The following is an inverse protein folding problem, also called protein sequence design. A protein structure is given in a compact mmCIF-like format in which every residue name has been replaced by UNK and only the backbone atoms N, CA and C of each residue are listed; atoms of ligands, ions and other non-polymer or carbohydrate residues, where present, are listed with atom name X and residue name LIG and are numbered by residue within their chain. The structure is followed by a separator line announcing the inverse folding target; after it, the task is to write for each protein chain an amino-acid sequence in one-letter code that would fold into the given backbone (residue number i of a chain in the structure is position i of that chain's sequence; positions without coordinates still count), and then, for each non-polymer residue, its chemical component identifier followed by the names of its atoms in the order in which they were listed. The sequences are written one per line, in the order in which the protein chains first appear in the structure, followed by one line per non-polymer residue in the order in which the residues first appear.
data_IF_454626180579
#
_entry.id   IF_454626180579
#
_cell.length_a   1.000
_cell.length_b   1.000
_cell.length_c   1.000
_cell.angle_alpha   90.00
_cell.angle_beta   90.00
_cell.angle_gamma   90.00
#
_symmetry.space_group_name_H-M   'P 1'
#
loop_
_entity.id
_entity.type
_entity.pdbx_description
1 polymer ?
#
# COMPACT_ATOMS: atom_id res chain seq x y z
N UNK A 1 1.13 17.82 49.83
CA UNK A 1 1.96 17.52 48.97
C UNK A 1 2.54 15.58 49.01
N UNK A 2 1.82 14.42 48.37
CA UNK A 2 1.75 13.51 48.93
C UNK A 2 1.94 12.71 47.74
N UNK A 3 3.56 12.33 47.88
CA UNK A 3 3.85 11.98 46.42
C UNK A 3 3.87 10.12 47.38
N UNK A 4 2.74 9.68 46.15
CA UNK A 4 2.77 8.23 46.08
C UNK A 4 3.88 7.27 45.45
N UNK A 5 4.62 6.93 47.09
CA UNK A 5 5.46 5.91 46.32
C UNK A 5 5.22 4.67 46.10
N UNK A 6 4.99 4.49 44.54
CA UNK A 6 4.74 3.08 44.10
C UNK A 6 5.65 2.10 44.33
N UNK A 7 5.91 1.67 45.49
CA UNK A 7 7.07 0.34 45.87
C UNK A 7 6.16 -0.73 45.92
N UNK A 8 6.20 -1.50 44.21
CA UNK A 8 6.03 -2.44 43.40
C UNK A 8 7.06 -4.01 43.72
N UNK A 9 7.39 -3.92 45.04
CA UNK A 9 7.62 -6.05 45.08
C UNK A 9 8.32 -6.13 43.86
N UNK A 10 9.34 -5.85 44.08
CA UNK A 10 10.31 -6.74 42.61
C UNK A 10 11.32 -7.24 43.92
N UNK A 11 10.79 -8.68 43.83
CA UNK A 11 11.44 -10.06 44.34
C UNK A 11 12.79 -10.41 44.31
N UNK A 12 14.17 -10.50 44.63
CA UNK A 12 15.27 -10.17 43.98
C UNK A 12 15.45 -10.92 42.90
N UNK A 13 15.98 -10.43 41.76
CA UNK A 13 16.26 -11.49 40.38
C UNK A 13 17.21 -11.74 40.87
N UNK A 14 17.50 -12.96 40.52
CA UNK A 14 19.08 -14.15 40.93
C UNK A 14 19.99 -13.33 39.54
N UNK A 15 20.88 -12.72 39.93
CA UNK A 15 21.67 -12.19 39.43
C UNK A 15 23.56 -13.24 38.80
N UNK A 16 24.39 -13.07 38.01
CA UNK A 16 25.71 -13.53 38.63
C UNK A 16 26.42 -12.35 38.66
N UNK A 17 27.77 -12.86 38.76
CA UNK A 17 29.13 -11.91 39.47
C UNK A 17 29.04 -10.36 38.66
N UNK A 18 28.60 -10.47 37.39
CA UNK A 18 29.03 -9.15 36.73
C UNK A 18 27.17 -8.45 36.92
N UNK A 19 26.50 -8.88 37.33
CA UNK A 19 25.34 -8.42 37.48
C UNK A 19 24.10 -8.49 36.78
N UNK A 20 24.36 -9.54 35.46
CA UNK A 20 23.50 -10.05 34.49
C UNK A 20 22.23 -10.99 35.31
N UNK A 21 21.04 -10.67 35.19
CA UNK A 21 19.96 -11.37 35.71
C UNK A 21 20.04 -12.89 35.26
N UNK A 22 19.98 -13.76 35.71
CA UNK A 22 19.71 -15.33 35.70
C UNK A 22 18.88 -15.79 34.49
N UNK A 23 17.91 -15.05 34.81
CA UNK A 23 16.49 -15.15 34.08
C UNK A 23 16.11 -14.07 33.26
N UNK A 24 15.60 -13.81 32.32
CA UNK A 24 15.12 -13.06 31.39
C UNK A 24 13.95 -12.24 32.22
N UNK A 25 14.14 -10.74 32.42
CA UNK A 25 13.30 -10.31 33.50
C UNK A 25 11.60 -10.06 32.63
N UNK A 26 11.92 -10.45 31.31
CA UNK A 26 10.28 -10.20 30.98
C UNK A 26 10.92 -10.89 29.40
N UNK A 27 9.95 -11.61 29.60
CA UNK A 27 9.84 -12.08 27.45
C UNK A 27 8.80 -11.48 26.88
N UNK A 28 9.15 -11.02 25.29
CA UNK A 28 8.18 -10.27 24.90
C UNK A 28 6.95 -11.25 24.42
N UNK A 29 7.19 -12.51 24.43
CA UNK A 29 6.25 -13.46 24.31
C UNK A 29 4.94 -13.57 25.40
N UNK A 30 5.07 -13.06 26.27
CA UNK A 30 4.31 -12.83 27.58
C UNK A 30 3.38 -11.72 27.20
N UNK A 31 3.35 -10.48 26.31
CA UNK A 31 2.99 -10.00 25.64
C UNK A 31 2.36 -9.65 24.70
N UNK A 32 2.43 -11.06 23.86
CA UNK A 32 1.53 -11.16 22.68
C UNK A 32 0.14 -12.33 23.10
N UNK A 33 -1.01 -11.96 22.22
CA UNK A 33 -1.69 -13.00 22.68
C UNK A 33 -1.69 -13.83 21.93
N UNK A 34 -2.24 -14.91 22.93
CA UNK A 34 -1.58 -16.93 23.29
C UNK A 34 -2.69 -16.80 22.08
N UNK A 35 -3.34 -16.38 21.02
CA UNK A 35 -4.26 -16.97 20.35
C UNK A 35 -4.53 -15.81 19.43
N UNK A 36 -3.52 -15.38 18.17
CA UNK A 36 -3.75 -14.73 17.32
C UNK A 36 -5.60 -14.92 16.33
N UNK A 37 -5.98 -13.66 16.37
CA UNK A 37 -7.36 -13.95 15.75
C UNK A 37 -6.94 -13.79 14.14
N UNK A 38 -7.61 -14.95 13.46
CA UNK A 38 -7.12 -15.50 12.00
C UNK A 38 -7.74 -14.62 11.02
N UNK A 39 -6.85 -14.06 9.93
CA UNK A 39 -8.21 -13.60 8.79
C UNK A 39 -9.18 -14.41 8.26
N UNK A 40 -10.25 -14.22 8.09
CA UNK A 40 -10.93 -14.83 7.00
C UNK A 40 -11.11 -14.72 5.96
N UNK A 41 -11.12 -15.53 5.13
CA UNK A 41 -11.35 -15.77 3.49
C UNK A 41 -11.38 -14.43 2.71
N UNK A 42 -12.71 -14.07 3.10
CA UNK A 42 -13.04 -12.81 2.54
C UNK A 42 -11.97 -11.65 3.04
N UNK A 43 -11.65 -11.64 3.84
CA UNK A 43 -10.68 -10.33 4.36
C UNK A 43 -9.36 -10.26 3.14
N UNK A 44 -8.96 -11.42 3.37
CA UNK A 44 -8.15 -11.54 2.57
C UNK A 44 -7.80 -11.29 1.17
N UNK A 45 -9.29 -11.67 0.75
CA UNK A 45 -9.87 -11.34 -0.76
C UNK A 45 -9.63 -9.85 -0.82
N UNK A 46 -10.01 -9.33 -0.26
CA UNK A 46 -11.12 -7.77 -0.03
C UNK A 46 -9.31 -7.44 0.07
N UNK A 47 -8.11 -7.74 0.79
CA UNK A 47 -6.97 -7.09 0.69
C UNK A 47 -6.41 -7.38 0.05
N UNK A 48 -6.04 -8.32 -0.74
CA UNK A 48 -5.60 -8.63 -2.63
C UNK A 48 -6.10 -7.43 -3.14
N UNK A 49 -7.37 -7.79 -3.30
CA UNK A 49 -8.37 -6.01 -4.22
C UNK A 49 -7.21 -4.85 -3.66
N UNK A 50 -7.71 -4.72 -2.43
CA UNK A 50 -6.77 -3.03 -2.17
C UNK A 50 -5.70 -2.56 -2.91
N UNK A 51 -4.87 -3.72 -2.34
CA UNK A 51 -3.55 -3.99 -2.78
C UNK A 51 -3.14 -3.84 -4.00
N UNK A 52 -4.24 -4.14 -4.97
CA UNK A 52 -4.01 -4.29 -6.47
C UNK A 52 -2.88 -5.86 -6.73
N UNK A 53 -2.73 -6.86 -5.63
CA UNK A 53 -2.56 -7.93 -5.76
C UNK A 53 -3.34 -9.24 -6.10
N UNK A 54 -2.83 -9.86 -7.36
CA UNK A 54 -3.80 -11.31 -7.72
C UNK A 54 -4.06 -12.05 -6.36
N UNK A 55 -5.25 -12.25 -6.06
CA UNK A 55 -5.58 -13.54 -5.11
C UNK A 55 -5.43 -14.79 -5.07
N UNK A 56 -5.21 -15.44 -3.97
CA UNK A 56 -4.56 -16.71 -4.32
C UNK A 56 -5.86 -17.53 -4.77
N UNK A 57 -4.72 -19.10 -5.77
CA UNK A 57 -5.39 -19.36 -6.41
C UNK A 57 -5.42 -21.11 -6.31
N UNK A 58 -4.61 -20.86 -5.11
CA UNK A 58 -4.32 -22.76 -4.71
C UNK A 58 -4.00 -22.70 -3.21
N UNK A 59 -4.26 -24.13 -2.93
CA UNK A 59 -4.36 -23.73 -1.52
C UNK A 59 -2.96 -23.46 -0.89
N UNK A 60 -1.95 -23.76 -1.06
CA UNK A 60 -0.70 -23.36 -1.21
C UNK A 60 -0.33 -21.87 -0.93
N UNK A 61 -1.31 -21.51 -1.86
CA UNK A 61 -0.69 -19.68 -1.89
C UNK A 61 -1.81 -19.09 -0.72
N UNK A 62 -2.78 -20.03 -0.01
CA UNK A 62 -3.47 -19.61 1.22
C UNK A 62 -2.58 -19.78 1.97
N UNK A 63 -2.10 -21.11 2.34
CA UNK A 63 -0.93 -21.83 3.55
C UNK A 63 0.19 -20.69 3.93
N UNK A 64 0.90 -20.21 2.90
CA UNK A 64 1.49 -19.06 2.71
C UNK A 64 0.88 -17.76 3.54
N UNK A 65 -0.02 -17.42 3.51
CA UNK A 65 -0.59 -16.40 4.43
C UNK A 65 -1.49 -16.29 5.40
N UNK A 66 -1.01 -17.88 6.30
CA UNK A 66 -1.44 -18.25 7.83
C UNK A 66 -0.22 -17.25 8.39
N UNK A 67 0.83 -17.05 8.25
CA UNK A 67 1.97 -15.86 8.47
C UNK A 67 1.53 -14.63 8.74
N UNK A 68 0.56 -14.10 8.31
CA UNK A 68 0.06 -13.12 8.48
C UNK A 68 -0.84 -12.58 9.94
N UNK A 69 -1.49 -14.14 10.30
CA UNK A 69 -1.95 -14.47 11.53
C UNK A 69 -1.34 -13.80 12.57
N UNK A 70 -0.18 -14.44 12.32
CA UNK A 70 1.32 -13.88 13.82
C UNK A 70 1.03 -12.38 13.52
N UNK A 71 1.47 -11.46 11.90
CA UNK A 71 1.70 -10.39 12.16
C UNK A 71 0.85 -10.10 12.79
N UNK A 72 -0.36 -10.19 12.40
CA UNK A 72 -1.69 -9.33 13.30
C UNK A 72 -1.66 -9.59 14.38
N UNK A 73 -1.86 -11.02 15.22
CA UNK A 73 -1.38 -11.00 16.38
C UNK A 73 -0.38 -9.54 16.98
N UNK A 74 0.71 -9.32 16.31
CA UNK A 74 1.69 -8.85 16.75
C UNK A 74 1.48 -7.12 17.21
N UNK A 75 0.71 -6.57 15.57
CA UNK A 75 -0.13 -5.57 15.88
C UNK A 75 -1.16 -5.01 16.76
N UNK A 76 -1.81 -6.38 17.04
CA UNK A 76 -2.61 -6.76 18.30
C UNK A 76 -2.34 -6.05 19.31
N UNK A 77 -1.09 -6.09 19.76
CA UNK A 77 -0.47 -6.17 20.81
C UNK A 77 -0.15 -4.90 21.35
N UNK A 78 0.51 -4.31 20.32
CA UNK A 78 0.77 -2.90 20.49
C UNK A 78 -0.77 -1.94 20.26
N UNK A 79 -2.06 -2.35 19.75
CA UNK A 79 -3.10 -1.53 19.87
C UNK A 79 -3.64 -1.66 21.49
N UNK A 80 -3.56 -2.72 22.04
CA UNK A 80 -3.82 -2.60 23.61
C UNK A 80 -2.71 -2.08 24.33
N UNK A 81 -1.70 -0.89 24.38
CA UNK A 81 -1.27 -0.33 24.81
C UNK A 81 -2.17 1.19 25.60
N UNK A 82 -1.45 1.32 26.74
CA UNK A 82 -2.48 2.34 27.00
C UNK A 82 -1.41 3.32 26.45
N UNK A 83 -2.34 4.45 25.78
CA UNK A 83 -1.96 5.87 25.05
C UNK A 83 -2.33 6.60 26.00
N UNK A 84 -2.84 7.07 27.01
CA UNK A 84 -3.24 8.22 27.59
C UNK A 84 -2.37 9.38 28.14
N UNK A 85 -0.83 8.21 28.41
CA UNK A 85 0.16 9.63 28.32
C UNK A 85 0.04 10.34 27.22
N UNK A 86 0.12 10.10 25.86
CA UNK A 86 0.14 11.26 25.40
C UNK A 86 -0.83 12.60 25.03
N UNK A 87 -2.05 12.37 25.77
CA UNK A 87 -2.71 13.44 25.93
C UNK A 87 -3.75 13.82 24.06
N UNK A 88 -3.43 12.23 23.67
CA UNK A 88 -4.26 12.27 22.11
C UNK A 88 -5.89 11.97 22.28
N UNK A 89 -6.89 12.68 21.61
CA UNK A 89 -8.02 12.63 21.46
C UNK A 89 -8.17 11.52 20.79
N UNK A 90 -9.47 10.34 20.86
CA UNK A 90 -9.71 9.05 19.92
C UNK A 90 -9.64 9.44 18.35
N UNK A 91 -8.47 9.42 17.56
CA UNK A 91 -8.86 9.35 16.16
C UNK A 91 -8.25 10.54 15.86
N UNK A 92 -7.49 11.07 16.11
CA UNK A 92 -6.35 12.46 16.32
C UNK A 92 -5.82 11.82 15.40
N UNK A 93 -5.26 12.62 14.23
CA UNK A 93 -4.18 12.32 12.89
C UNK A 93 -3.05 12.72 13.36
N UNK A 94 -1.80 11.40 14.04
CA UNK A 94 -0.35 11.66 14.51
C UNK A 94 0.31 11.86 13.39
N UNK A 95 1.60 12.40 13.20
CA UNK A 95 2.39 12.64 12.35
C UNK A 95 3.25 11.88 12.87
N UNK A 96 3.16 10.79 11.90
CA UNK A 96 4.29 9.55 12.11
C UNK A 96 5.90 9.94 11.72
N UNK A 97 6.04 11.45 10.99
CA UNK A 97 7.28 11.36 10.43
C UNK A 97 8.26 11.67 11.86
N UNK A 98 9.49 11.34 11.63
CA UNK A 98 10.46 11.14 12.62
C UNK A 98 11.45 12.30 11.90
N UNK A 99 11.27 12.89 13.36
CA UNK A 99 12.33 14.83 12.90
C UNK A 99 13.04 14.98 14.27
N UNK A 100 14.10 15.87 13.92
CA UNK A 100 14.99 15.89 14.91
C UNK A 100 14.38 17.06 16.04
N UNK A 101 13.22 18.01 15.25
CA UNK A 101 12.60 18.81 16.19
C UNK A 101 11.01 18.90 15.93
N UNK A 102 10.18 19.27 16.91
CA UNK A 102 8.61 18.67 16.73
C UNK A 102 8.20 20.28 16.01
N UNK A 103 8.60 20.33 14.86
CA UNK A 103 7.37 21.67 14.02
C UNK A 103 6.39 21.12 13.29
N UNK A 104 5.25 22.06 13.68
CA UNK A 104 3.90 21.65 12.91
C UNK A 104 3.59 21.63 11.64
N UNK A 105 3.32 20.66 11.07
CA UNK A 105 3.14 20.66 9.78
C UNK A 105 2.00 21.39 9.09
N UNK A 106 2.62 22.00 8.24
CA UNK A 106 1.69 23.24 7.40
C UNK A 106 0.62 22.29 6.36
N UNK A 107 -0.58 22.04 6.63
CA UNK A 107 -1.10 21.29 5.82
C UNK A 107 -1.97 22.48 4.46
N UNK A 108 -1.82 23.90 4.85
CA UNK A 108 -2.25 24.82 3.54
C UNK A 108 -1.56 24.24 2.10
N UNK A 109 -2.69 23.88 1.31
CA UNK A 109 -2.26 23.73 -0.19
C UNK A 109 -1.24 24.76 -0.25
N UNK A 110 0.42 24.70 -0.40
CA UNK A 110 1.77 25.05 -0.49
C UNK A 110 1.23 26.05 -2.11
N UNK A 111 0.68 26.75 -2.52
CA UNK A 111 0.25 27.46 -4.12
C UNK A 111 2.19 27.96 -4.54
N UNK A 112 2.73 27.24 -3.07
CA UNK A 112 4.47 27.45 -3.88
C UNK A 112 4.90 26.47 -3.64
N UNK A 113 5.14 25.23 -3.30
CA UNK A 113 6.49 24.71 -3.56
C UNK A 113 7.50 24.91 -4.96
N UNK A 114 7.89 26.25 -4.21
CA UNK A 114 9.20 26.67 -5.39
C UNK A 114 9.99 26.17 -4.56
N UNK A 115 10.19 24.63 -4.70
CA UNK A 115 11.29 23.67 -5.03
C UNK A 115 11.62 24.00 -6.43
N UNK A 116 11.59 24.72 -7.56
CA UNK A 116 11.84 25.11 -8.58
C UNK A 116 13.03 25.18 -8.98
N UNK A 117 13.62 24.37 -8.07
CA UNK A 117 15.18 24.69 -8.66
C UNK A 117 15.55 23.15 -9.10
N UNK A 118 15.77 23.48 -10.46
CA UNK A 118 16.66 22.36 -11.70
C UNK A 118 15.99 21.19 -11.56
N UNK A 119 14.32 20.86 -11.99
CA UNK A 119 14.93 19.52 -12.92
C UNK A 119 14.10 20.53 -13.66
N UNK A 120 14.51 20.36 -15.54
CA UNK A 120 13.77 20.90 -16.42
C UNK A 120 12.78 20.55 -16.81
N UNK A 121 11.83 21.34 -16.93
CA UNK A 121 10.43 20.89 -17.35
C UNK A 121 10.07 20.03 -18.34
N UNK A 122 10.67 18.80 -18.15
CA UNK A 122 9.93 17.19 -18.16
C UNK A 122 8.57 17.57 -18.64
N UNK A 123 8.45 17.78 -20.03
CA UNK A 123 6.71 17.89 -20.68
C UNK A 123 6.70 16.99 -21.86
N UNK A 124 5.44 16.76 -22.26
CA UNK A 124 4.98 16.03 -23.16
C UNK A 124 5.53 15.05 -23.36
N UNK A 125 6.25 14.01 -24.65
CA UNK A 125 6.67 12.84 -24.92
C UNK A 125 7.46 12.37 -23.93
N UNK A 126 8.39 13.66 -23.27
CA UNK A 126 9.79 13.10 -22.16
C UNK A 126 9.27 12.37 -21.13
N UNK A 127 7.98 12.55 -20.91
CA UNK A 127 7.08 12.10 -19.73
C UNK A 127 7.21 10.51 -20.17
N UNK A 128 7.11 10.04 -21.06
CA UNK A 128 6.35 9.02 -21.60
C UNK A 128 7.48 7.91 -21.83
N UNK A 129 8.55 8.34 -22.25
CA UNK A 129 10.22 7.57 -22.25
C UNK A 129 10.13 6.20 -21.36
N UNK A 130 9.60 5.88 -20.04
CA UNK A 130 9.65 5.25 -19.22
C UNK A 130 8.02 4.38 -19.24
N UNK A 131 7.10 4.70 -20.06
CA UNK A 131 6.44 3.89 -20.41
C UNK A 131 6.55 2.92 -20.91
N UNK A 132 5.76 1.94 -20.62
CA UNK A 132 5.64 0.31 -21.11
C UNK A 132 4.49 0.35 -22.20
N UNK A 133 3.14 1.14 -22.28
CA UNK A 133 2.88 1.36 -23.87
C UNK A 133 2.53 2.45 -23.75
N UNK A 134 2.55 3.51 -24.95
CA UNK A 134 1.66 4.72 -25.34
C UNK A 134 1.62 4.87 -26.52
N UNK A 135 -0.07 4.84 -26.95
CA UNK A 135 -0.41 5.41 -27.94
C UNK A 135 -0.68 7.25 -27.95
N UNK A 136 0.49 7.77 -28.76
CA UNK A 136 0.07 9.83 -29.61
C UNK A 136 0.92 10.01 -28.35
N UNK A 137 0.04 10.64 -27.52
CA UNK A 137 0.73 11.30 -26.59
C UNK A 137 0.01 10.90 -24.73
N UNK A 138 -0.15 9.92 -24.58
CA UNK A 138 -1.20 8.92 -23.57
C UNK A 138 -0.48 7.95 -23.73
N UNK A 139 -1.01 7.78 -22.02
CA UNK A 139 0.06 6.29 -21.57
C UNK A 139 -1.60 5.02 -21.60
N UNK A 140 -0.91 4.01 -22.50
CA UNK A 140 -2.31 3.13 -22.66
C UNK A 140 -1.97 1.55 -21.43
N UNK A 141 -3.11 1.47 -20.63
CA UNK A 141 -3.82 0.48 -20.01
C UNK A 141 -4.59 -0.85 -20.70
N UNK A 142 -4.44 -1.49 -20.34
CA UNK A 142 -5.18 -2.36 -20.87
C UNK A 142 -6.88 -2.70 -20.24
N UNK A 143 -8.17 -2.12 -20.67
CA UNK A 143 -8.78 -2.81 -20.79
C UNK A 143 -9.27 -3.53 -19.46
N UNK A 144 -9.86 -3.47 -18.30
CA UNK A 144 -10.30 -4.45 -17.55
C UNK A 144 -11.40 -5.24 -17.92
N UNK A 145 -11.58 -6.52 -17.53
CA UNK A 145 -12.79 -7.26 -18.12
C UNK A 145 -14.24 -7.03 -18.18
N UNK A 146 -14.32 -6.05 -17.10
CA UNK A 146 -15.74 -5.89 -16.22
C UNK A 146 -16.14 -4.50 -16.62
N UNK A 147 -15.32 -3.66 -18.18
CA UNK A 147 -15.82 -2.61 -18.60
C UNK A 147 -16.56 -3.02 -19.66
N UNK A 148 -17.57 -2.44 -19.56
CA UNK A 148 -18.59 -2.91 -20.86
C UNK A 148 -18.70 -1.70 -21.41
N UNK A 149 -17.46 -1.73 -22.36
CA UNK A 149 -18.30 -0.64 -23.67
C UNK A 149 -19.14 -0.73 -24.43
N UNK A 150 -19.68 0.22 -24.43
CA UNK A 150 -20.84 -0.14 -25.87
C UNK A 150 -19.88 0.29 -27.14
N UNK A 151 -19.51 -0.59 -28.03
CA UNK A 151 -18.78 -1.26 -29.36
C UNK A 151 -19.55 0.01 -29.97
N UNK A 152 -19.22 1.36 -30.12
CA UNK A 152 -19.49 2.00 -31.35
C UNK A 152 -18.77 1.16 -32.86
N UNK A 153 -19.61 0.92 -33.66
CA UNK A 153 -19.23 0.27 -34.58
C UNK A 153 -18.73 1.22 -35.46
N UNK A 154 -17.57 1.61 -36.05
CA UNK A 154 -16.52 2.14 -36.92
C UNK A 154 -16.60 2.00 -38.32
N UNK A 155 -18.19 2.19 -39.22
CA UNK A 155 -18.76 2.27 -40.31
C UNK A 155 -17.87 3.10 -40.68
N UNK A 156 -16.61 3.02 -41.34
CA UNK A 156 -16.28 3.72 -42.44
C UNK A 156 -14.71 3.50 -42.83
N UNK A 157 -14.56 2.78 -43.35
CA UNK A 157 -12.93 2.33 -44.23
C UNK A 157 -12.67 1.36 -44.97
N UNK A 158 -13.72 1.23 -45.88
CA UNK A 158 -13.69 0.30 -46.49
C UNK A 158 -14.26 0.75 -48.29
N UNK A 159 -14.29 1.32 -49.31
CA UNK A 159 -14.64 1.19 -50.25
C UNK A 159 -14.12 2.48 -51.36
N UNK A 160 -12.39 2.13 -51.65
CA UNK A 160 -12.11 2.50 -52.61
C UNK A 160 -10.22 1.78 -53.13
N UNK A 161 -10.91 0.61 -53.68
CA UNK A 161 -10.02 0.35 -54.57
C UNK A 161 -10.23 -0.75 -55.18
N UNK A 162 -10.26 -0.97 -57.31
CA UNK A 162 -10.15 -1.53 -57.64
C UNK A 162 -11.09 -3.28 -58.17
N UNK A 163 -11.82 -2.61 -59.15
CA UNK A 163 -12.05 -3.67 -60.36
C UNK A 163 -12.22 -3.36 -61.84
N UNK A 164 -10.88 -3.61 -62.31
CA UNK A 164 -10.31 -3.62 -64.06
C UNK A 164 -11.58 -3.77 -64.57
N UNK A 165 -11.38 -3.57 -65.61
CA UNK A 165 -12.26 -4.42 -67.36
C UNK A 165 -11.67 -3.64 -68.32
N UNK A 166 -10.94 -4.84 -68.35
CA UNK A 166 -10.68 -5.14 -69.94
C UNK A 166 -11.71 -5.09 -70.90
N UNK A 167 -12.23 -4.44 -71.76
CA UNK A 167 -12.94 -5.11 -73.05
C UNK A 167 -12.51 -3.98 -74.17
N UNK A 168 -11.48 -4.78 -75.15
CA UNK A 168 -11.71 -4.21 -76.66
C UNK A 168 -12.69 -4.79 -77.00
N UNK A 169 -13.60 -4.63 -78.29
CA UNK A 169 -13.42 -4.93 -79.53
C UNK A 169 -13.42 -4.01 -80.79
N UNK A 170 -12.82 -4.49 -81.65
CA UNK A 170 -12.90 -3.65 -83.09
C UNK A 170 -14.10 -3.50 -83.24
N UNK A 171 -13.96 -1.95 -84.28
CA UNK A 171 -15.14 -1.72 -85.30
C UNK A 171 -15.01 -0.16 -85.91
N UNK A 172 -14.10 -0.03 -87.07
CA UNK A 172 -14.35 1.16 -87.96
C UNK A 172 -13.30 2.25 -87.50
#
# INVERSE_FOLDING_TARGET
MAHHRTQALLGQLAVDDDCIPLSATYSIADYLPSTPQSLSRETILKLHRLAALEPPKTEQDWHQLQDLDELVAIVQAVRDVDTSILGLEEGAMVDARVRAEPEPLDWSPSSASSTADATQSIGGQELLKLAQRTEGAYYVAPMPENVRTRKRTSSGAAAADDADSHLSPDEL
#
